data_IF_164943751019
#
_entry.id   IF_164943751019
#
_cell.length_a   1.000
_cell.length_b   1.000
_cell.length_c   1.000
_cell.angle_alpha   90.00
_cell.angle_beta   90.00
_cell.angle_gamma   90.00
#
_symmetry.space_group_name_H-M   'P 1'
#
loop_
_entity.id
_entity.type
_entity.pdbx_description
1 polymer ?
#
# COMPACT_ATOMS: atom_id res chain seq x y z
N UNK A 1 18.13 -9.48 -5.91
CA UNK A 1 17.50 -7.90 -5.84
C UNK A 1 17.04 -7.61 -4.84
N UNK A 2 17.10 -6.34 -3.95
CA UNK A 2 16.16 -5.75 -3.09
C UNK A 2 14.86 -5.37 -3.66
N UNK A 3 13.33 -6.25 -3.24
CA UNK A 3 12.39 -5.64 -3.94
C UNK A 3 11.64 -4.51 -3.43
N UNK A 4 12.40 -4.25 -1.96
CA UNK A 4 11.35 -3.28 -1.19
C UNK A 4 11.97 -2.01 -1.44
N UNK A 5 11.45 -0.70 -1.56
CA UNK A 5 12.01 0.49 -1.80
C UNK A 5 11.74 0.88 -0.43
N UNK A 6 12.71 1.72 0.52
CA UNK A 6 12.16 2.01 1.84
C UNK A 6 12.21 3.80 1.40
N UNK A 7 11.31 4.45 1.51
CA UNK A 7 11.00 5.87 1.55
C UNK A 7 11.84 6.67 3.33
N UNK A 8 11.50 5.59 4.55
CA UNK A 8 11.54 5.91 5.44
C UNK A 8 11.90 4.56 6.50
N UNK A 9 12.51 4.48 7.33
CA UNK A 9 12.61 3.48 8.57
C UNK A 9 12.43 3.80 9.80
N UNK A 10 11.11 3.57 10.21
CA UNK A 10 10.48 4.05 11.55
C UNK A 10 10.90 3.06 12.31
N UNK A 11 11.76 3.53 13.77
CA UNK A 11 11.86 2.61 15.00
C UNK A 11 10.64 2.03 15.04
N UNK A 12 9.50 0.76 14.67
CA UNK A 12 8.77 -0.28 15.13
C UNK A 12 9.61 -1.04 16.53
N UNK A 13 8.45 -0.87 17.39
CA UNK A 13 8.44 -1.92 18.70
C UNK A 13 7.61 -3.00 18.33
N UNK A 14 7.99 -4.22 18.24
CA UNK A 14 7.44 -5.38 17.86
C UNK A 14 5.69 -5.05 17.38
N UNK A 15 5.88 -4.64 15.91
CA UNK A 15 4.69 -4.15 15.59
C UNK A 15 3.92 -5.28 15.25
N UNK A 16 2.21 -5.28 15.01
CA UNK A 16 1.28 -5.96 14.65
C UNK A 16 1.48 -5.89 12.68
N UNK A 17 1.35 -6.72 12.11
CA UNK A 17 1.71 -6.51 11.06
C UNK A 17 -0.07 -7.01 10.10
N UNK A 18 -0.91 -5.94 9.56
CA UNK A 18 -2.24 -6.28 8.61
C UNK A 18 -1.85 -6.51 7.38
N UNK A 19 -2.28 -7.50 6.55
CA UNK A 19 -2.03 -7.43 5.40
C UNK A 19 -3.54 -7.26 4.68
N UNK A 20 -4.01 -6.52 3.49
CA UNK A 20 -4.90 -6.96 2.69
C UNK A 20 -4.47 -7.08 0.96
N UNK A 21 -5.13 -7.70 0.47
CA UNK A 21 -4.99 -7.78 -1.24
C UNK A 21 -5.81 -7.91 -2.14
N UNK A 22 -5.97 -6.53 -2.69
CA UNK A 22 -7.13 -6.70 -3.55
C UNK A 22 -7.47 -7.85 -4.69
N UNK A 23 -8.66 -7.87 -5.51
CA UNK A 23 -8.86 -8.75 -6.26
C UNK A 23 -9.48 -10.17 -5.86
N UNK A 24 -9.08 -11.39 -6.44
CA UNK A 24 -9.69 -12.93 -6.09
C UNK A 24 -9.99 -13.18 -4.36
N UNK A 25 -9.72 -12.51 -3.35
CA UNK A 25 -9.56 -12.89 -1.92
C UNK A 25 -10.23 -11.79 -0.99
N UNK A 26 -10.52 -10.54 -2.04
CA UNK A 26 -11.02 -9.35 -1.65
C UNK A 26 -12.67 -9.42 -1.68
N UNK A 27 -13.61 -10.02 -1.35
CA UNK A 27 -15.18 -10.17 -2.08
C UNK A 27 -15.43 -9.16 -1.55
N UNK A 28 -16.28 -8.15 -2.30
CA UNK A 28 -16.54 -6.57 -1.75
C UNK A 28 -15.95 -5.31 -1.35
N UNK A 29 -14.27 -6.23 -1.50
CA UNK A 29 -13.37 -5.06 -1.11
C UNK A 29 -12.98 -5.11 0.53
N UNK A 30 -13.98 -5.80 0.59
CA UNK A 30 -14.17 -5.72 2.22
C UNK A 30 -12.14 -5.72 3.33
N UNK A 31 -11.57 -6.46 3.02
CA UNK A 31 -10.30 -6.04 3.58
C UNK A 31 -9.84 -5.09 3.12
N UNK A 32 -9.33 -5.21 1.69
CA UNK A 32 -8.71 -3.17 1.29
C UNK A 32 -9.63 -2.43 1.63
N UNK A 33 -10.72 -1.93 1.74
CA UNK A 33 -11.07 -1.02 2.45
C UNK A 33 -11.57 -0.98 3.83
N UNK A 34 -11.12 -2.14 4.66
CA UNK A 34 -10.92 -2.18 6.16
C UNK A 34 -9.43 -1.58 6.15
N UNK A 35 -8.30 -1.94 5.18
CA UNK A 35 -6.87 -1.51 5.82
C UNK A 35 -6.71 -0.19 5.42
N UNK A 36 -7.67 0.15 4.47
CA UNK A 36 -7.66 1.76 3.90
C UNK A 36 -8.07 2.68 4.93
N UNK A 37 -8.87 2.39 5.15
CA UNK A 37 -10.23 2.85 6.60
C UNK A 37 -8.98 3.23 7.93
N UNK A 38 -8.31 1.63 8.37
CA UNK A 38 -7.71 1.82 9.37
C UNK A 38 -5.82 2.74 9.10
N UNK A 39 -5.83 2.48 8.46
CA UNK A 39 -4.72 3.56 7.41
C UNK A 39 -4.73 4.73 7.73
N UNK A 40 -6.09 5.52 7.43
CA UNK A 40 -6.56 6.97 6.96
C UNK A 40 -6.66 7.27 8.88
N UNK A 41 -7.68 6.24 9.60
CA UNK A 41 -7.96 6.36 10.69
C UNK A 41 -7.01 6.31 11.94
N UNK A 42 -6.18 5.76 11.57
CA UNK A 42 -4.84 6.19 12.35
C UNK A 42 -3.35 6.62 12.46
N UNK A 43 -3.64 7.73 10.95
CA UNK A 43 -2.58 8.57 10.24
C UNK A 43 -1.12 8.00 9.97
N UNK A 44 -1.66 6.85 9.77
CA UNK A 44 -0.43 5.91 9.24
C UNK A 44 0.06 6.47 8.01
N UNK A 45 1.98 6.26 8.14
CA UNK A 45 2.25 7.07 6.81
C UNK A 45 3.10 6.09 6.12
N UNK A 46 3.32 5.71 4.92
CA UNK A 46 3.93 4.72 3.84
C UNK A 46 5.57 5.19 4.35
N UNK A 47 6.11 3.77 4.58
CA UNK A 47 7.61 4.17 4.73
C UNK A 47 8.33 3.67 3.65
N UNK A 48 8.28 2.06 3.11
CA UNK A 48 8.10 1.50 2.01
C UNK A 48 6.84 1.08 0.91
N UNK A 49 7.82 0.45 -0.14
CA UNK A 49 6.69 0.03 -1.17
C UNK A 49 7.22 -1.00 -2.14
N UNK A 50 6.53 -1.92 -2.35
CA UNK A 50 7.36 -3.44 -3.13
C UNK A 50 7.04 -2.81 -4.44
N UNK A 51 8.28 -2.95 -5.43
CA UNK A 51 8.54 -2.90 -6.58
C UNK A 51 7.62 -3.61 -7.72
N UNK A 52 6.92 -3.17 -8.40
CA UNK A 52 5.15 -3.90 -9.10
C UNK A 52 5.92 -4.76 -10.13
N UNK A 53 7.27 -4.93 -10.73
CA UNK A 53 8.17 -5.62 -12.03
C UNK A 53 8.07 -6.54 -11.65
N UNK A 54 8.54 -6.82 -10.13
CA UNK A 54 8.52 -9.11 -10.16
C UNK A 54 7.05 -9.61 -9.82
N UNK A 55 6.27 -8.56 -9.16
CA UNK A 55 4.66 -9.39 -8.71
C UNK A 55 3.51 -8.89 -9.43
N UNK A 56 3.70 -7.83 -10.85
CA UNK A 56 2.31 -7.60 -11.19
C UNK A 56 2.70 -8.47 -12.74
N UNK A 57 1.66 -9.20 -13.13
CA UNK A 57 1.40 -8.90 -14.66
C UNK A 57 0.67 -7.45 -14.86
N UNK A 58 1.10 -6.62 -15.80
CA UNK A 58 0.58 -5.24 -16.10
C UNK A 58 -0.77 -5.94 -17.07
N UNK A 59 -0.68 -7.06 -17.91
CA UNK A 59 -1.86 -6.99 -18.44
C UNK A 59 -2.96 -7.36 -18.35
N UNK A 60 -2.78 -7.95 -17.08
CA UNK A 60 -4.03 -8.10 -16.17
C UNK A 60 -4.14 -6.97 -15.16
N UNK A 61 -3.46 -6.75 -14.40
CA UNK A 61 -3.87 -5.73 -13.13
C UNK A 61 -2.84 -4.22 -13.85
N UNK A 62 -3.60 -3.55 -14.53
CA UNK A 62 -3.33 -2.03 -15.56
C UNK A 62 -2.99 -1.35 -14.95
N UNK A 63 -1.81 -0.47 -14.97
CA UNK A 63 -1.55 1.33 -14.73
C UNK A 63 -2.81 2.00 -15.06
N UNK A 64 -2.85 2.90 -14.44
CA UNK A 64 -4.26 3.99 -14.53
C UNK A 64 -3.23 5.13 -14.70
N UNK A 65 -3.89 5.69 -15.80
CA UNK A 65 -3.54 7.15 -16.51
C UNK A 65 -4.37 8.24 -15.85
N UNK A 66 -3.92 9.65 -15.14
CA UNK A 66 -4.50 10.38 -14.75
C UNK A 66 -4.17 11.61 -15.23
N UNK A 67 -4.91 12.89 -15.72
CA UNK A 67 -4.86 14.03 -16.30
C UNK A 67 -4.43 14.99 -15.18
N UNK A 68 -3.08 15.93 -14.99
CA UNK A 68 -2.91 16.43 -14.32
C UNK A 68 -2.72 17.85 -14.65
N UNK A 69 -3.67 19.18 -14.43
CA UNK A 69 -3.37 20.13 -14.60
C UNK A 69 -3.96 19.75 -16.23
N UNK A 70 -4.62 19.01 -16.92
CA UNK A 70 -5.04 19.32 -18.05
C UNK A 70 -4.03 18.78 -19.18
N UNK A 71 -3.02 18.95 -18.96
CA UNK A 71 -2.02 18.76 -19.82
C UNK A 71 -0.27 17.52 -19.48
N UNK A 72 -0.78 17.88 -18.38
CA UNK A 72 0.65 16.34 -17.69
C UNK A 72 -0.22 15.49 -17.14
N UNK A 73 0.45 13.84 -18.04
CA UNK A 73 0.47 12.81 -17.65
C UNK A 73 0.91 12.00 -16.68
N UNK A 74 0.02 11.59 -15.84
CA UNK A 74 0.75 10.60 -14.29
C UNK A 74 0.02 9.28 -14.26
N UNK A 75 0.80 8.46 -14.37
CA UNK A 75 0.88 6.95 -14.64
C UNK A 75 0.95 6.37 -13.02
N UNK A 76 0.04 5.93 -12.20
CA UNK A 76 -0.32 5.15 -11.38
C UNK A 76 -0.14 3.75 -11.30
N UNK A 77 0.87 3.19 -10.85
CA UNK A 77 1.33 1.79 -11.06
C UNK A 77 0.38 1.10 -9.80
N UNK A 78 0.40 -0.08 -10.13
CA UNK A 78 0.01 -0.67 -9.16
C UNK A 78 1.24 -1.08 -8.00
N UNK A 79 0.76 -0.66 -6.98
CA UNK A 79 1.77 -1.27 -6.21
C UNK A 79 1.76 -1.76 -4.44
N UNK A 80 2.32 -2.75 -4.08
CA UNK A 80 2.33 -2.84 -2.45
C UNK A 80 2.92 -1.63 -1.53
N UNK A 81 2.06 -1.04 -1.10
CA UNK A 81 2.48 0.06 0.36
C UNK A 81 2.76 -0.19 1.49
N UNK A 82 3.83 -0.32 1.87
CA UNK A 82 3.52 -0.29 3.53
C UNK A 82 3.52 1.04 4.14
N UNK A 83 2.23 0.96 5.26
CA UNK A 83 2.18 2.20 5.94
C UNK A 83 2.57 1.58 7.52
N UNK A 84 2.92 2.98 8.71
CA UNK A 84 3.03 2.63 9.60
C UNK A 84 2.55 4.02 10.74
N UNK A 85 2.05 3.28 11.99
CA UNK A 85 0.98 4.26 12.77
C UNK A 85 1.37 3.56 14.06
N UNK A 86 1.07 4.14 15.49
CA UNK A 86 1.48 4.03 16.77
C UNK A 86 -0.33 4.30 16.76
N UNK A 87 -0.77 3.12 17.71
CA UNK A 87 -2.47 3.02 17.88
C UNK A 87 -2.52 2.36 19.04
N UNK A 88 -3.10 2.93 19.73
CA UNK A 88 -3.31 2.33 21.40
C UNK A 88 -2.28 1.59 22.06
N UNK A 89 -0.86 2.23 21.78
CA UNK A 89 0.12 1.58 22.53
C UNK A 89 0.83 0.66 21.85
N UNK A 90 0.39 0.50 20.64
CA UNK A 90 0.94 -0.92 20.00
C UNK A 90 1.33 -0.23 18.65
N UNK A 91 2.66 -0.47 17.88
CA UNK A 91 2.78 -0.25 17.10
C UNK A 91 2.39 -1.17 15.88
N UNK A 92 2.02 -0.67 14.55
CA UNK A 92 1.12 -1.49 13.62
C UNK A 92 1.82 -1.05 11.94
N UNK A 93 1.63 -2.06 11.48
CA UNK A 93 1.68 -1.67 10.04
C UNK A 93 1.09 -2.62 9.22
N UNK A 94 0.76 -1.61 8.10
CA UNK A 94 -0.25 -2.04 6.96
C UNK A 94 0.19 -1.82 5.51
N UNK A 95 -0.30 -3.25 5.19
CA UNK A 95 0.74 -3.53 3.98
C UNK A 95 -0.94 -4.09 2.98
N UNK A 96 -1.03 -2.81 1.95
CA UNK A 96 -1.89 -2.96 0.99
C UNK A 96 -1.36 -2.95 -0.11
N UNK A 97 -1.92 -4.34 -1.04
CA UNK A 97 -1.38 -4.65 -2.47
C UNK A 97 -2.69 -4.59 -2.76
N UNK A 98 -2.80 -3.59 -4.22
CA UNK A 98 -3.21 -4.11 -5.45
C UNK A 98 -3.36 -5.35 -6.11
#
# INVERSE_FOLDING_TARGET
MDHVSFSDRPALDRPAFLCAFRGWNDGGEAASMAADYLTERWDAREFASLDPEEFYDFQVTRPTVRLAEGVSRVIEWPRGKFTAARTGGRDVVVFTAA
#
